data_IF_986290787109
#
_entry.id   IF_986290787109
#
_cell.length_a   1.000
_cell.length_b   1.000
_cell.length_c   1.000
_cell.angle_alpha   90.00
_cell.angle_beta   90.00
_cell.angle_gamma   90.00
#
_symmetry.space_group_name_H-M   'P 1'
#
loop_
_entity.id
_entity.type
_entity.pdbx_description
1 polymer ?
#
# COMPACT_ATOMS: atom_id res chain seq x y z
N UNK A 1 43.64 44.86 -31.82
CA UNK A 1 43.18 43.32 -30.33
C UNK A 1 41.82 42.91 -31.30
N UNK A 2 42.59 41.18 -31.94
CA UNK A 2 40.94 40.47 -32.22
C UNK A 2 40.20 40.20 -32.09
N UNK A 3 39.24 40.36 -32.18
CA UNK A 3 37.83 39.88 -31.91
C UNK A 3 37.08 38.60 -32.40
N UNK A 4 38.25 38.34 -33.44
CA UNK A 4 37.92 37.01 -34.24
C UNK A 4 38.44 35.83 -33.22
N UNK A 5 38.73 35.98 -32.28
CA UNK A 5 39.50 34.67 -31.23
C UNK A 5 38.64 34.65 -30.31
N UNK A 6 37.66 35.27 -29.67
CA UNK A 6 36.55 35.29 -28.58
C UNK A 6 35.15 34.27 -29.09
N UNK A 7 34.90 34.31 -30.13
CA UNK A 7 33.62 33.38 -30.40
C UNK A 7 34.02 32.04 -30.93
N UNK A 8 35.25 31.77 -30.53
CA UNK A 8 35.60 29.91 -30.74
C UNK A 8 35.44 29.57 -29.42
N UNK A 9 35.96 30.60 -27.99
CA UNK A 9 35.76 29.91 -27.03
C UNK A 9 34.59 29.61 -26.80
N UNK A 10 33.21 30.71 -26.85
CA UNK A 10 32.01 30.29 -26.34
C UNK A 10 31.39 29.32 -26.86
N UNK A 11 31.96 28.72 -28.19
CA UNK A 11 31.47 27.63 -28.86
C UNK A 11 31.49 26.42 -28.27
N UNK A 12 32.86 26.12 -27.77
CA UNK A 12 33.85 24.88 -27.50
C UNK A 12 33.07 24.40 -25.74
N UNK A 13 32.50 25.34 -25.19
CA UNK A 13 31.99 25.31 -23.71
C UNK A 13 30.38 24.73 -23.98
N UNK A 14 29.50 24.75 -24.62
CA UNK A 14 28.33 24.20 -24.81
C UNK A 14 28.33 22.76 -25.39
N UNK A 15 29.21 21.99 -25.03
CA UNK A 15 29.44 20.56 -25.61
C UNK A 15 29.43 19.69 -23.97
N UNK A 16 29.63 20.28 -23.02
CA UNK A 16 29.64 19.67 -21.84
C UNK A 16 28.86 19.47 -21.02
N UNK A 17 27.78 20.25 -21.57
CA UNK A 17 26.41 20.03 -20.76
C UNK A 17 25.51 18.32 -21.14
N UNK A 18 25.74 17.12 -22.17
CA UNK A 18 24.81 16.52 -22.35
C UNK A 18 25.70 15.00 -22.05
N UNK A 19 25.58 14.46 -20.78
CA UNK A 19 25.40 13.26 -20.47
C UNK A 19 25.15 13.22 -18.71
N UNK A 20 24.03 13.66 -18.59
CA UNK A 20 23.44 12.97 -16.91
C UNK A 20 22.72 12.71 -17.09
N UNK A 21 23.10 11.17 -17.27
CA UNK A 21 21.92 10.14 -17.35
C UNK A 21 21.62 10.00 -15.62
N UNK A 22 20.54 10.36 -15.30
CA UNK A 22 20.21 9.72 -14.10
C UNK A 22 20.06 8.29 -14.26
N UNK A 23 20.66 7.64 -14.15
CA UNK A 23 19.97 6.19 -13.36
C UNK A 23 18.64 6.19 -12.68
N UNK A 24 17.66 5.52 -13.11
CA UNK A 24 16.65 5.44 -12.90
C UNK A 24 16.82 4.66 -11.72
N UNK A 25 16.80 5.27 -10.02
CA UNK A 25 16.56 4.01 -9.18
C UNK A 25 16.05 2.72 -9.99
N UNK A 26 16.79 1.80 -8.49
CA UNK A 26 16.36 0.59 -8.78
C UNK A 26 14.96 0.32 -8.63
N UNK A 27 14.41 1.00 -7.82
CA UNK A 27 12.63 1.45 -7.20
C UNK A 27 11.77 1.26 -8.46
N UNK A 28 12.45 2.46 -9.15
CA UNK A 28 11.87 3.04 -10.56
C UNK A 28 11.53 1.78 -11.68
N UNK A 29 12.84 0.79 -12.18
CA UNK A 29 12.41 0.33 -12.64
C UNK A 29 11.73 -0.89 -11.95
N UNK A 30 11.61 -1.48 -11.00
CA UNK A 30 10.35 -2.14 -10.45
C UNK A 30 9.36 -2.12 -11.06
N UNK A 31 9.15 -0.83 -10.41
CA UNK A 31 7.47 0.21 -10.66
C UNK A 31 7.26 0.02 -12.02
N UNK A 32 8.68 0.35 -13.28
CA UNK A 32 8.57 0.60 -14.54
C UNK A 32 8.08 -1.13 -15.46
N UNK A 33 8.33 -2.05 -14.84
CA UNK A 33 8.52 -3.57 -15.38
C UNK A 33 7.40 -4.45 -14.98
N UNK A 34 6.10 -3.65 -14.14
CA UNK A 34 4.72 -4.79 -13.91
C UNK A 34 3.75 -3.75 -14.15
N UNK A 35 2.98 -4.33 -14.58
CA UNK A 35 1.40 -4.16 -15.40
C UNK A 35 0.51 -3.14 -14.52
N UNK A 36 0.40 -2.17 -15.31
CA UNK A 36 -0.34 -1.20 -14.73
C UNK A 36 -1.37 -0.13 -15.43
N UNK A 37 -2.39 0.37 -15.33
CA UNK A 37 -3.60 0.93 -15.56
C UNK A 37 -4.09 2.32 -15.09
N UNK A 38 -4.52 2.95 -15.61
CA UNK A 38 -5.41 4.34 -15.07
C UNK A 38 -6.03 3.27 -13.69
N UNK A 39 -6.43 4.32 -13.15
CA UNK A 39 -7.17 3.86 -11.66
C UNK A 39 -8.75 4.42 -12.33
N UNK A 40 -9.70 3.45 -11.77
CA UNK A 40 -11.17 4.16 -12.28
C UNK A 40 -11.62 5.59 -11.14
N UNK A 41 -12.49 6.58 -11.77
CA UNK A 41 -12.79 8.01 -11.06
C UNK A 41 -13.48 7.18 -9.50
N UNK A 42 -13.77 5.75 -9.65
CA UNK A 42 -14.61 5.55 -8.16
C UNK A 42 -13.57 4.93 -7.41
N UNK A 43 -12.42 4.79 -7.61
CA UNK A 43 -10.98 4.69 -6.40
C UNK A 43 -10.48 6.09 -6.48
N UNK A 44 -10.73 6.92 -6.43
CA UNK A 44 -9.53 8.39 -6.58
C UNK A 44 -10.08 8.92 -5.25
N UNK A 45 -8.73 9.64 -4.89
CA UNK A 45 -9.27 10.62 -3.65
C UNK A 45 -9.59 9.43 -2.45
N UNK A 46 -8.76 9.84 -1.59
CA UNK A 46 -9.28 9.32 -0.08
C UNK A 46 -8.46 8.05 0.21
N UNK A 47 -9.07 7.44 1.35
CA UNK A 47 -8.91 6.01 1.65
C UNK A 47 -9.65 4.77 1.44
N UNK A 48 -9.28 3.64 1.01
CA UNK A 48 -10.48 2.63 1.16
C UNK A 48 -9.76 1.69 2.61
N UNK A 49 -11.00 1.97 3.62
CA UNK A 49 -10.84 1.72 4.70
C UNK A 49 -11.76 0.01 5.46
N UNK A 50 -10.78 -0.55 6.85
CA UNK A 50 -11.70 -1.29 7.11
C UNK A 50 -11.20 -2.03 8.00
N UNK A 51 -11.81 -1.55 9.31
CA UNK A 51 -11.57 -2.34 11.05
C UNK A 51 -12.04 -2.78 11.42
N UNK A 52 -11.88 -3.92 12.48
CA UNK A 52 -12.86 -4.46 13.78
C UNK A 52 -11.91 -4.21 15.08
N UNK A 53 -12.33 -4.05 16.02
CA UNK A 53 -12.22 -4.62 17.15
C UNK A 53 -13.37 -5.89 18.12
N UNK A 54 -12.49 -6.51 18.66
CA UNK A 54 -12.73 -7.79 19.64
C UNK A 54 -13.67 -6.88 20.37
N UNK A 55 -14.78 -7.83 21.11
CA UNK A 55 -15.45 -7.66 22.16
C UNK A 55 -15.48 -7.62 23.54
N UNK A 56 -13.64 -7.87 23.93
CA UNK A 56 -13.28 -7.61 24.92
C UNK A 56 -12.11 -6.73 25.31
N UNK A 57 -12.65 -6.10 25.94
CA UNK A 57 -11.58 -5.08 26.59
C UNK A 57 -10.83 -5.38 27.62
N UNK A 58 -9.48 -4.79 27.53
CA UNK A 58 -8.57 -4.31 28.34
C UNK A 58 -8.72 -3.06 29.15
N UNK A 59 -8.50 -3.10 30.59
CA UNK A 59 -8.22 -1.83 31.36
C UNK A 59 -6.86 -2.09 32.27
N UNK A 60 -6.62 -0.61 32.52
CA UNK A 60 -5.65 -0.47 33.37
C UNK A 60 -5.99 -0.02 35.14
N UNK A 61 -5.43 -0.23 36.27
CA UNK A 61 -5.62 -0.05 37.13
C UNK A 61 -6.36 0.88 37.71
N UNK A 62 -6.61 1.84 36.97
CA UNK A 62 -7.06 3.36 37.11
C UNK A 62 -8.33 3.27 36.33
N UNK A 63 -8.48 2.22 35.47
CA UNK A 63 -9.81 1.95 35.02
C UNK A 63 -9.90 2.70 33.37
N UNK A 64 -8.54 2.71 32.90
CA UNK A 64 -8.54 3.40 31.38
C UNK A 64 -8.33 2.10 30.42
N UNK A 65 -9.02 2.37 29.26
CA UNK A 65 -9.43 1.28 28.82
C UNK A 65 -7.58 1.19 27.44
N UNK A 66 -6.75 0.01 27.49
CA UNK A 66 -5.72 -0.08 26.98
C UNK A 66 -5.42 -0.83 25.70
N UNK A 67 -6.47 -1.14 25.22
CA UNK A 67 -7.14 -1.69 23.76
C UNK A 67 -7.91 -3.26 23.98
N UNK A 68 -8.09 -3.70 22.95
CA UNK A 68 -9.09 -4.88 22.90
C UNK A 68 -7.97 -6.31 22.84
N UNK A 69 -8.67 -7.53 23.17
CA UNK A 69 -8.14 -8.44 22.76
C UNK A 69 -7.94 -8.66 21.36
N UNK A 70 -8.27 -8.35 20.43
CA UNK A 70 -8.26 -8.32 19.06
C UNK A 70 -8.68 -6.83 18.32
N UNK A 71 -7.45 -7.08 17.52
CA UNK A 71 -7.53 -5.07 16.60
C UNK A 71 -7.16 -6.08 15.19
N UNK A 72 -7.65 -5.33 14.41
CA UNK A 72 -7.80 -5.45 12.83
C UNK A 72 -8.37 -4.01 11.97
N UNK A 73 -6.94 -3.94 11.26
CA UNK A 73 -7.79 -2.92 10.23
C UNK A 73 -6.90 -2.65 8.59
N UNK A 74 -7.43 -2.39 7.55
CA UNK A 74 -6.99 -2.71 6.44
C UNK A 74 -7.36 -1.49 5.77
N UNK A 75 -6.05 -1.01 4.71
CA UNK A 75 -6.09 0.02 3.94
C UNK A 75 -5.68 0.10 2.33
N UNK A 76 -6.39 0.43 1.54
CA UNK A 76 -5.91 1.10 0.36
C UNK A 76 -6.02 2.48 0.18
N UNK A 77 -4.60 2.44 -0.42
CA UNK A 77 -4.65 4.20 -1.28
C UNK A 77 -4.02 4.12 -2.52
N UNK A 78 -5.47 4.75 -3.19
CA UNK A 78 -5.12 4.99 -4.89
C UNK A 78 -4.33 5.80 -5.42
N UNK A 79 -3.31 5.74 -6.26
CA UNK A 79 -2.79 6.74 -6.70
C UNK A 79 -2.11 6.91 -8.33
N UNK A 80 -1.94 7.94 -9.31
CA UNK A 80 -1.73 7.63 -10.08
C UNK A 80 -0.25 8.61 -10.85
N UNK A 81 0.86 7.90 -11.43
CA UNK A 81 2.06 8.47 -11.55
C UNK A 81 2.29 8.17 -13.15
N UNK A 82 2.00 9.10 -13.95
CA UNK A 82 2.69 9.35 -15.32
C UNK A 82 1.15 7.99 -16.05
N UNK A 83 -0.15 8.95 -15.56
CA UNK A 83 -1.23 8.36 -16.00
C UNK A 83 -0.90 6.32 -15.88
N UNK A 84 0.12 6.06 -14.56
CA UNK A 84 -0.05 4.66 -14.21
C UNK A 84 -0.52 4.65 -12.95
N UNK A 85 -1.40 3.58 -12.31
CA UNK A 85 -1.93 3.69 -11.26
C UNK A 85 -0.76 2.76 -10.70
N UNK A 86 -0.80 3.63 -9.27
CA UNK A 86 -0.04 3.05 -8.38
C UNK A 86 -1.12 2.91 -6.75
N UNK A 87 -0.75 1.80 -6.05
CA UNK A 87 -0.89 1.51 -5.20
C UNK A 87 -0.56 1.20 -3.58
N UNK A 88 -0.70 1.69 -2.13
CA UNK A 88 -0.34 1.50 -1.29
C UNK A 88 -1.33 0.61 -0.33
N UNK A 89 -1.24 -0.61 0.04
CA UNK A 89 -1.87 -1.01 1.15
C UNK A 89 -1.10 -1.67 2.44
N UNK A 90 -1.87 -0.99 3.78
CA UNK A 90 -1.65 -1.53 4.89
C UNK A 90 -2.19 -2.53 5.99
N UNK A 91 -2.06 -3.02 6.84
CA UNK A 91 -2.80 -4.15 7.53
C UNK A 91 -2.14 -4.21 9.00
N UNK A 92 -3.09 -3.74 9.93
CA UNK A 92 -2.84 -4.17 11.19
C UNK A 92 -3.28 -4.98 11.45
N UNK A 93 -2.84 -5.99 12.82
CA UNK A 93 -2.94 -6.73 13.61
C UNK A 93 -2.71 -6.66 15.02
N UNK A 94 -3.60 -6.05 16.04
CA UNK A 94 -3.43 -6.27 17.62
C UNK A 94 -3.53 -7.50 18.02
N UNK A 95 -2.99 -7.77 19.07
CA UNK A 95 -3.38 -8.97 20.02
C UNK A 95 -3.06 -8.83 21.40
N UNK A 96 -3.71 -8.73 22.29
CA UNK A 96 -3.59 -8.37 23.77
C UNK A 96 -4.35 -9.74 24.52
N UNK A 97 -3.24 -10.21 25.38
CA UNK A 97 -4.42 -11.12 26.65
C UNK A 97 -4.00 -10.40 27.96
N UNK A 98 -5.18 -11.51 28.82
CA UNK A 98 -4.75 -11.28 30.19
C UNK A 98 -3.83 -11.26 31.16
N UNK A 99 -2.38 -11.07 30.22
CA UNK A 99 -0.86 -11.33 30.67
C UNK A 99 -0.19 -9.75 30.69
N UNK A 100 -1.06 -9.30 30.12
CA UNK A 100 -0.10 -7.84 29.55
C UNK A 100 0.50 -8.07 28.50
N UNK A 101 0.50 -9.44 27.95
CA UNK A 101 1.34 -9.39 26.61
C UNK A 101 0.27 -8.63 25.28
N UNK A 102 1.34 -7.40 24.60
CA UNK A 102 0.83 -7.68 23.24
C UNK A 102 1.51 -7.81 22.17
N UNK A 103 1.13 -7.63 21.02
CA UNK A 103 1.30 -8.35 20.17
C UNK A 103 0.58 -7.64 18.96
N UNK A 104 1.69 -6.96 17.89
CA UNK A 104 1.08 -6.00 17.23
C UNK A 104 1.82 -6.48 16.28
N UNK A 105 1.40 -7.03 14.78
CA UNK A 105 1.76 -6.77 13.25
C UNK A 105 1.34 -6.06 12.14
N UNK A 106 2.57 -5.45 11.76
CA UNK A 106 1.64 -4.27 10.36
C UNK A 106 2.64 -4.75 9.27
N UNK A 107 1.57 -4.87 8.37
CA UNK A 107 2.26 -4.93 6.77
C UNK A 107 1.94 -3.85 6.15
N UNK A 108 2.93 -3.66 5.02
CA UNK A 108 3.02 -2.33 4.20
C UNK A 108 3.50 -2.98 2.91
N UNK A 109 2.56 -2.72 1.97
CA UNK A 109 3.05 -3.12 0.18
C UNK A 109 2.66 -2.11 -0.86
N UNK A 110 3.46 -1.73 -1.12
CA UNK A 110 3.40 -0.52 -2.42
C UNK A 110 3.75 -1.50 -3.89
N UNK A 111 2.40 -0.83 -4.68
CA UNK A 111 3.31 -1.29 -6.05
C UNK A 111 2.37 -0.34 -7.32
N UNK A 112 2.34 -1.40 -8.24
CA UNK A 112 1.19 -1.13 -9.68
C UNK A 112 -0.22 -2.22 -9.38
N UNK A 113 -1.11 -1.25 -10.23
CA UNK A 113 -2.29 -2.26 -10.32
C UNK A 113 -2.89 -2.30 -11.50
N UNK A 114 -3.47 -3.46 -12.14
CA UNK A 114 -4.20 -2.75 -13.51
C UNK A 114 -5.49 -3.30 -13.09
N UNK A 115 -6.24 -2.75 -13.35
CA UNK A 115 -7.34 -3.05 -14.12
C UNK A 115 -8.25 -3.55 -15.31
N UNK A 116 -8.79 -4.66 -14.99
CA UNK A 116 -9.01 -5.74 -16.26
C UNK A 116 -10.54 -5.66 -16.57
N UNK A 117 -10.62 -4.94 -17.43
CA UNK A 117 -12.36 -4.58 -17.84
C UNK A 117 -13.04 -3.85 -16.52
N UNK A 118 -14.19 -4.54 -16.08
CA UNK A 118 -15.54 -3.60 -15.39
C UNK A 118 -15.25 -4.18 -14.05
N UNK A 119 -14.83 -5.45 -13.53
CA UNK A 119 -14.61 -5.85 -12.27
C UNK A 119 -13.58 -6.36 -11.96
N UNK A 120 -12.67 -6.66 -11.99
CA UNK A 120 -11.10 -7.01 -11.82
C UNK A 120 -10.34 -6.48 -11.72
N UNK A 121 -9.61 -6.60 -10.57
CA UNK A 121 -8.55 -6.13 -11.25
C UNK A 121 -6.94 -6.87 -10.00
N UNK A 122 -5.64 -6.83 -10.57
CA UNK A 122 -4.83 -7.09 -9.96
C UNK A 122 -3.55 -6.33 -9.36
N UNK A 123 -3.25 -6.13 -8.17
CA UNK A 123 -2.72 -5.71 -7.48
C UNK A 123 -1.06 -6.02 -7.68
N UNK A 124 -0.12 -5.34 -7.90
CA UNK A 124 1.58 -6.37 -8.02
C UNK A 124 2.30 -5.35 -7.36
N UNK A 125 2.17 -6.31 -6.66
CA UNK A 125 3.64 -5.65 -4.85
C UNK A 125 4.90 -5.91 -5.45
N UNK A 126 5.64 -4.58 -5.06
CA UNK A 126 6.70 -4.60 -6.03
C UNK A 126 8.02 -4.15 -5.23
N UNK A 127 7.29 -3.62 -3.26
CA UNK A 127 8.20 -3.58 -2.58
C UNK A 127 7.06 -4.12 -0.99
N UNK A 128 7.68 -3.94 0.22
CA UNK A 128 6.97 -3.86 1.31
C UNK A 128 8.00 -4.09 2.87
N UNK A 129 6.83 -4.04 3.97
CA UNK A 129 7.73 -4.68 5.16
C UNK A 129 6.83 -5.08 5.88
N UNK A 130 7.74 -6.03 6.47
CA UNK A 130 6.76 -6.59 7.29
C UNK A 130 7.27 -6.29 8.87
N UNK A 131 6.61 -5.69 10.11
CA UNK A 131 6.94 -5.33 11.65
C UNK A 131 6.07 -5.98 12.77
N UNK A 132 6.81 -6.54 13.78
CA UNK A 132 5.89 -7.61 14.59
C UNK A 132 6.50 -6.49 15.89
N UNK A 133 5.65 -6.25 16.97
CA UNK A 133 6.27 -5.36 17.91
C UNK A 133 5.49 -6.61 18.98
N UNK A 134 6.52 -6.82 20.01
CA UNK A 134 5.85 -7.60 21.62
C UNK A 134 6.19 -7.08 22.57
N UNK A 135 5.20 -6.59 23.40
CA UNK A 135 5.30 -6.23 24.78
C UNK A 135 4.82 -6.92 25.85
N UNK A 136 5.63 -7.46 27.02
CA UNK A 136 5.12 -7.71 27.98
C UNK A 136 4.69 -9.20 27.88
N UNK A 137 5.82 -9.62 26.58
CA UNK A 137 5.20 -11.22 26.44
C UNK A 137 6.82 -11.91 26.85
N UNK A 138 6.89 -13.05 26.63
CA UNK A 138 7.95 -13.72 27.08
C UNK A 138 9.28 -13.41 26.28
N UNK A 139 8.86 -13.43 24.93
CA UNK A 139 9.94 -12.56 23.94
C UNK A 139 9.44 -11.33 23.68
N UNK A 140 9.97 -10.18 24.08
CA UNK A 140 9.79 -8.30 23.82
C UNK A 140 10.61 -8.30 23.04
N UNK A 141 10.25 -7.30 22.27
CA UNK A 141 10.97 -6.38 20.82
C UNK A 141 10.26 -6.40 20.11
N UNK A 142 11.18 -5.56 18.83
CA UNK A 142 10.60 -5.41 17.57
C UNK A 142 11.44 -6.10 16.47
N UNK A 143 10.83 -6.83 15.68
CA UNK A 143 11.18 -7.41 14.83
C UNK A 143 10.36 -6.87 13.35
N UNK A 144 11.29 -6.44 12.35
CA UNK A 144 11.64 -5.83 11.13
C UNK A 144 11.76 -6.76 9.93
N UNK A 145 11.28 -7.47 8.70
CA UNK A 145 11.04 -7.89 7.39
C UNK A 145 11.07 -7.43 6.35
N UNK A 146 11.88 -7.26 5.49
CA UNK A 146 11.34 -6.51 4.13
C UNK A 146 10.53 -7.98 3.13
N UNK A 147 9.50 -7.31 2.49
CA UNK A 147 8.61 -8.39 1.68
C UNK A 147 9.68 -8.93 0.52
N UNK A 148 9.74 -10.31 0.44
CA UNK A 148 10.84 -11.03 -0.32
C UNK A 148 10.27 -12.01 -1.49
N UNK A 149 10.38 -12.78 -2.48
CA UNK A 149 9.88 -14.16 -3.21
C UNK A 149 8.57 -13.84 -3.58
N UNK A 150 7.92 -14.37 -2.60
CA UNK A 150 6.51 -14.88 -2.69
C UNK A 150 5.72 -13.84 -2.12
N UNK A 151 6.07 -13.21 -1.43
CA UNK A 151 5.36 -11.79 -0.43
C UNK A 151 5.13 -10.71 -1.63
N UNK A 152 5.65 -10.69 -3.13
CA UNK A 152 5.58 -9.96 -3.61
C UNK A 152 4.76 -10.85 -4.63
N UNK A 153 4.35 -11.85 -4.91
CA UNK A 153 3.22 -11.89 -5.96
C UNK A 153 2.18 -11.57 -6.57
N UNK A 154 1.46 -11.35 -7.65
CA UNK A 154 0.51 -10.48 -7.88
C UNK A 154 -0.85 -11.41 -7.72
N UNK A 155 -1.52 -10.45 -7.08
CA UNK A 155 -2.80 -10.16 -6.06
C UNK A 155 -4.13 -10.15 -6.97
N UNK A 156 -4.58 -10.94 -7.69
CA UNK A 156 -6.02 -10.84 -8.44
C UNK A 156 -6.99 -10.72 -7.55
N UNK A 157 -7.98 -9.85 -7.79
CA UNK A 157 -9.29 -9.72 -6.75
C UNK A 157 -10.59 -9.39 -8.41
N UNK A 158 -11.63 -9.88 -8.06
CA UNK A 158 -12.76 -8.91 -8.47
C UNK A 158 -13.34 -8.26 -6.96
N UNK A 159 -13.70 -7.14 -7.72
CA UNK A 159 -14.34 -5.90 -7.11
C UNK A 159 -15.60 -5.42 -7.54
N UNK A 160 -16.10 -4.60 -6.37
CA UNK A 160 -17.49 -4.05 -6.53
C UNK A 160 -18.08 -2.94 -5.49
N UNK A 161 -18.20 -1.41 -5.95
CA UNK A 161 -18.62 -0.66 -5.75
C UNK A 161 -19.82 -0.07 -5.32
N UNK A 162 -20.41 -0.30 -4.20
CA UNK A 162 -22.11 -0.21 -3.60
C UNK A 162 -21.78 1.05 -2.58
N UNK A 163 -23.09 1.66 -2.87
CA UNK A 163 -23.91 2.11 -2.23
C UNK A 163 -24.66 2.10 -0.94
N UNK A 164 -24.77 1.79 0.49
CA UNK A 164 -25.20 1.49 1.18
C UNK A 164 -25.39 2.46 2.75
N UNK A 165 -26.39 3.24 3.11
CA UNK A 165 -27.27 4.18 4.01
C UNK A 165 -26.02 5.31 3.51
N UNK A 166 -25.75 6.19 2.08
CA UNK A 166 -25.17 6.81 1.61
C UNK A 166 -23.31 7.07 1.79
N UNK A 167 -22.99 5.38 2.03
CA UNK A 167 -21.64 5.74 2.35
C UNK A 167 -21.47 4.35 1.38
N UNK A 168 -20.10 4.71 0.46
CA UNK A 168 -19.49 4.25 -1.01
C UNK A 168 -18.68 2.99 -0.29
N UNK A 169 -19.00 1.78 -0.49
CA UNK A 169 -18.40 0.63 -0.05
C UNK A 169 -17.83 -0.51 -1.10
N UNK A 170 -16.13 -0.69 -1.08
CA UNK A 170 -15.77 -1.18 -1.95
C UNK A 170 -15.37 -2.78 -1.29
N UNK A 171 -16.25 -3.74 -1.93
CA UNK A 171 -16.26 -5.02 -1.92
C UNK A 171 -15.00 -5.33 -2.80
N UNK A 172 -14.03 -6.50 -2.24
CA UNK A 172 -13.54 -7.43 -2.98
C UNK A 172 -13.93 -8.83 -2.75
N UNK A 173 -13.56 -9.47 -3.60
CA UNK A 173 -13.83 -11.05 -3.34
C UNK A 173 -12.79 -11.67 -4.43
N UNK A 174 -12.58 -13.15 -3.99
CA UNK A 174 -11.30 -13.65 -4.11
C UNK A 174 -11.81 -13.56 -6.10
N UNK A 175 -10.71 -13.80 -6.52
CA UNK A 175 -10.59 -13.99 -8.11
C UNK A 175 -11.19 -15.51 -8.85
N UNK A 176 -11.43 -16.41 -8.03
CA UNK A 176 -11.82 -17.60 -8.45
C UNK A 176 -13.76 -17.39 -7.92
N UNK A 177 -14.42 -16.30 -6.69
CA UNK A 177 -15.59 -16.24 -7.09
C UNK A 177 -16.12 -15.27 -8.15
N UNK A 178 -16.54 -15.73 -8.92
CA UNK A 178 -16.63 -15.34 -10.18
C UNK A 178 -18.67 -14.50 -10.50
N UNK A 179 -19.15 -15.57 -8.89
CA UNK A 179 -20.48 -15.01 -8.92
C UNK A 179 -20.38 -13.78 -7.78
N UNK A 180 -19.09 -13.48 -6.94
CA UNK A 180 -19.20 -12.37 -5.76
C UNK A 180 -20.13 -12.59 -5.41
N UNK A 181 -19.95 -13.87 -4.55
CA UNK A 181 -21.01 -14.27 -3.63
C UNK A 181 -20.10 -13.85 -2.02
N UNK A 182 -19.03 -14.59 -1.86
CA UNK A 182 -18.29 -14.10 -0.68
C UNK A 182 -17.39 -13.33 -0.67
N UNK A 183 -17.92 -11.83 -0.37
CA UNK A 183 -16.92 -10.81 -0.11
C UNK A 183 -15.63 -11.02 0.89
N UNK A 184 -14.44 -11.35 0.44
CA UNK A 184 -13.43 -11.43 1.41
C UNK A 184 -13.05 -10.19 2.36
N UNK A 185 -13.11 -8.62 1.91
CA UNK A 185 -13.41 -7.90 2.79
C UNK A 185 -14.74 -6.77 2.45
N UNK A 186 -15.12 -6.17 2.91
CA UNK A 186 -15.59 -4.82 2.72
C UNK A 186 -14.98 -3.26 3.32
N UNK A 187 -14.45 -2.64 2.32
CA UNK A 187 -14.20 -1.53 2.75
C UNK A 187 -14.61 -0.13 2.39
N UNK A 188 -14.92 0.66 3.68
CA UNK A 188 -15.23 2.06 3.39
C UNK A 188 -14.42 3.47 3.20
N UNK A 189 -14.84 3.92 1.92
CA UNK A 189 -14.43 5.15 1.89
C UNK A 189 -14.38 6.02 2.70
N UNK A 190 -12.86 6.67 3.08
CA UNK A 190 -12.62 7.40 4.19
C UNK A 190 -12.43 9.08 3.43
N UNK A 191 -12.17 9.96 3.58
CA UNK A 191 -11.48 11.55 2.74
C UNK A 191 -10.69 11.82 3.90
#
# INVERSE_FOLDING_TARGET
MNKQSTLLYVLLMSFLMSNCQKSKSVKEELYANTPATAIPAAFKEGIWFWGNLGPIAFFDRDGHQVGNETEAARQYTFTEVDGKGRVEFMQYLGLRNASNCVTEIYTTKKGTIAFEGTDKFTFYPVEGNFRTIKKGCSNNGTQNREATGNDLTPEPYLWEVKMFDNKKLLYIYNAVDINKQDPVFVYQYVK
#
